data_IF_036907779308
#
_entry.id   IF_036907779308
#
_cell.length_a   1.000
_cell.length_b   1.000
_cell.length_c   1.000
_cell.angle_alpha   90.00
_cell.angle_beta   90.00
_cell.angle_gamma   90.00
#
_symmetry.space_group_name_H-M   'P 1'
#
loop_
_entity.id
_entity.type
_entity.pdbx_description
1 polymer ?
#
# COMPACT_ATOMS: atom_id res chain seq x y z
N UNK A 1 10.18 -1.12 -11.89
CA UNK A 1 11.08 -0.02 -12.06
C UNK A 1 11.04 1.06 -11.02
N UNK A 2 10.17 2.23 -10.63
CA UNK A 2 10.17 3.19 -9.61
C UNK A 2 10.36 2.68 -7.97
N UNK A 3 10.39 1.61 -7.98
CA UNK A 3 10.97 0.98 -6.46
C UNK A 3 12.66 1.46 -6.51
N UNK A 4 13.12 0.76 -7.76
CA UNK A 4 14.49 0.98 -7.22
C UNK A 4 15.73 1.92 -6.98
N UNK A 5 14.55 2.90 -7.20
CA UNK A 5 15.81 4.47 -6.35
C UNK A 5 15.13 4.32 -5.01
N UNK A 6 13.95 3.99 -4.28
CA UNK A 6 13.29 4.39 -3.29
C UNK A 6 14.08 3.37 -2.22
N UNK A 7 14.69 2.08 -3.31
CA UNK A 7 15.12 0.47 -2.36
C UNK A 7 15.82 0.82 -0.99
N UNK A 8 16.74 1.41 -1.32
CA UNK A 8 17.88 1.71 -0.49
C UNK A 8 17.10 2.91 0.74
N UNK A 9 16.87 3.80 0.26
CA UNK A 9 15.63 4.90 1.09
C UNK A 9 14.91 3.80 2.24
N UNK A 10 13.99 3.17 1.52
CA UNK A 10 13.38 2.48 2.44
C UNK A 10 13.11 1.24 2.98
N UNK A 11 13.89 0.74 2.02
CA UNK A 11 14.40 -0.84 3.24
C UNK A 11 15.48 -0.81 3.96
N UNK A 12 16.67 -0.03 3.68
CA UNK A 12 18.03 0.36 4.42
C UNK A 12 17.60 0.88 5.71
N UNK A 13 17.59 2.26 4.91
CA UNK A 13 17.72 3.64 6.33
C UNK A 13 16.54 3.57 6.66
N UNK A 14 15.77 3.71 6.45
CA UNK A 14 14.12 2.89 7.20
C UNK A 14 13.75 1.89 7.87
N UNK A 15 14.87 0.84 7.79
CA UNK A 15 14.40 -0.52 8.29
C UNK A 15 13.58 -0.43 9.84
N UNK A 16 14.45 1.02 10.39
CA UNK A 16 13.75 0.36 12.15
C UNK A 16 12.14 1.25 12.08
N UNK A 17 12.07 2.00 11.17
CA UNK A 17 10.63 2.75 10.88
C UNK A 17 9.78 2.22 10.23
N UNK A 18 9.84 1.22 9.20
CA UNK A 18 9.27 0.89 8.02
C UNK A 18 9.23 -1.07 8.33
N UNK A 19 8.34 -1.37 9.35
CA UNK A 19 7.86 -2.87 9.88
C UNK A 19 7.92 -3.63 8.43
N UNK A 20 7.23 -3.49 7.23
CA UNK A 20 7.27 -4.32 6.12
C UNK A 20 6.43 -5.69 6.78
N UNK A 21 5.20 -5.71 7.11
CA UNK A 21 5.04 -6.86 8.37
C UNK A 21 4.61 -8.10 7.33
N UNK A 22 4.03 -8.10 6.36
CA UNK A 22 4.14 -9.71 5.56
C UNK A 22 5.54 -9.69 5.21
N UNK A 23 6.54 -8.87 4.67
CA UNK A 23 7.79 -9.29 4.42
C UNK A 23 8.58 -9.58 5.62
N UNK A 24 8.36 -9.33 6.54
CA UNK A 24 9.17 -9.67 7.91
C UNK A 24 8.73 -11.01 8.05
N UNK A 25 7.37 -11.64 8.00
CA UNK A 25 6.85 -12.50 8.56
C UNK A 25 7.57 -13.80 7.59
N UNK A 26 7.06 -13.36 5.99
CA UNK A 26 8.19 -14.14 5.26
C UNK A 26 9.36 -14.40 5.59
N UNK A 27 10.22 -13.32 5.94
CA UNK A 27 11.64 -14.17 6.19
C UNK A 27 11.58 -14.80 7.25
N UNK A 28 11.12 -14.76 8.19
CA UNK A 28 11.05 -15.36 9.44
C UNK A 28 11.08 -16.89 9.27
N UNK A 29 9.86 -17.27 8.31
CA UNK A 29 9.63 -17.94 7.63
C UNK A 29 10.51 -19.29 6.79
N UNK A 30 11.04 -18.30 6.28
CA UNK A 30 12.81 -18.35 5.19
C UNK A 30 13.64 -18.52 6.34
N UNK A 31 13.79 -18.17 7.20
CA UNK A 31 14.99 -18.23 7.96
C UNK A 31 14.80 -19.50 9.05
N UNK A 32 13.29 -20.11 9.14
CA UNK A 32 12.96 -21.09 9.91
C UNK A 32 13.16 -22.23 9.36
N UNK A 33 13.22 -22.38 7.56
CA UNK A 33 13.27 -23.32 6.90
C UNK A 33 14.71 -23.53 6.36
N UNK A 34 15.55 -22.61 7.16
CA UNK A 34 17.12 -22.79 5.55
C UNK A 34 17.56 -23.78 6.90
N UNK A 35 18.57 -24.13 5.94
CA UNK A 35 19.21 -25.17 6.22
C UNK A 35 20.77 -24.93 6.71
N UNK A 36 21.64 -25.79 7.19
CA UNK A 36 22.98 -24.83 7.86
C UNK A 36 23.63 -24.60 7.12
N UNK A 37 23.85 -25.40 5.48
CA UNK A 37 24.59 -25.40 4.35
C UNK A 37 24.04 -23.54 4.04
N UNK A 38 22.64 -23.46 3.82
CA UNK A 38 22.44 -21.72 3.43
C UNK A 38 22.52 -20.96 4.55
N UNK A 39 23.10 -21.02 5.65
CA UNK A 39 22.94 -20.26 6.72
C UNK A 39 24.69 -19.81 6.81
N UNK A 40 25.58 -20.86 6.43
CA UNK A 40 26.86 -20.45 6.54
C UNK A 40 27.47 -19.59 5.13
N UNK A 41 26.73 -19.77 3.96
CA UNK A 41 26.25 -19.48 2.49
C UNK A 41 26.26 -17.92 2.79
N UNK A 42 25.22 -17.58 3.68
CA UNK A 42 24.77 -16.13 4.41
C UNK A 42 25.73 -15.75 5.30
N UNK A 43 26.95 -16.07 6.03
CA UNK A 43 28.32 -15.82 6.33
C UNK A 43 27.66 -15.58 7.86
N UNK A 44 26.17 -16.37 8.46
CA UNK A 44 26.05 -16.48 9.71
C UNK A 44 26.95 -17.37 10.44
N UNK A 45 27.76 -17.26 11.43
CA UNK A 45 28.15 -17.82 12.76
C UNK A 45 27.57 -19.20 13.30
N UNK A 46 28.50 -20.15 13.07
CA UNK A 46 27.90 -21.38 12.92
C UNK A 46 27.63 -21.58 14.63
N UNK A 47 26.33 -21.77 15.06
CA UNK A 47 25.93 -21.96 16.68
C UNK A 47 26.07 -23.37 16.43
N UNK A 48 27.24 -24.18 17.41
CA UNK A 48 27.31 -25.07 17.21
C UNK A 48 26.19 -25.84 18.91
N UNK A 49 25.86 -26.42 18.58
CA UNK A 49 25.00 -27.23 19.78
C UNK A 49 23.71 -27.66 19.48
N UNK A 50 22.89 -28.79 20.81
CA UNK A 50 21.23 -29.20 20.87
C UNK A 50 20.90 -28.14 20.70
N UNK A 51 21.55 -26.75 21.24
CA UNK A 51 19.88 -25.76 21.40
C UNK A 51 19.79 -25.11 20.22
N UNK A 52 20.67 -25.08 19.14
CA UNK A 52 20.36 -24.43 17.77
C UNK A 52 19.23 -25.32 17.12
N UNK A 53 19.73 -26.69 17.01
CA UNK A 53 18.12 -27.65 16.55
C UNK A 53 17.03 -27.91 17.18
N UNK A 54 17.01 -27.76 19.01
CA UNK A 54 15.54 -27.25 19.79
C UNK A 54 15.29 -26.22 19.42
N UNK A 55 16.19 -24.71 19.01
CA UNK A 55 15.36 -23.60 18.36
C UNK A 55 14.81 -23.71 17.01
N UNK A 56 15.07 -24.22 16.20
CA UNK A 56 14.82 -24.36 15.06
C UNK A 56 14.11 -24.95 14.89
N UNK A 57 13.56 -26.57 15.78
CA UNK A 57 11.87 -27.02 15.41
C UNK A 57 11.00 -26.03 16.45
N UNK A 58 11.23 -25.42 17.40
CA UNK A 58 10.63 -24.57 18.14
C UNK A 58 9.91 -23.38 17.11
N UNK A 59 10.67 -22.69 16.45
CA UNK A 59 10.39 -21.49 15.61
C UNK A 59 9.52 -22.78 14.69
N UNK A 60 9.62 -23.49 13.93
CA UNK A 60 9.24 -24.29 12.89
C UNK A 60 7.90 -25.30 13.40
N UNK A 61 7.55 -25.57 15.12
CA UNK A 61 6.50 -25.78 15.28
C UNK A 61 5.65 -24.55 15.94
N UNK A 62 5.87 -23.60 15.95
CA UNK A 62 5.34 -21.83 15.95
C UNK A 62 4.23 -21.63 14.87
N UNK A 63 5.44 -21.88 13.64
CA UNK A 63 4.60 -21.35 12.48
C UNK A 63 4.10 -22.24 11.81
N UNK A 64 4.11 -23.48 11.86
CA UNK A 64 2.97 -24.86 11.57
C UNK A 64 2.05 -24.60 12.54
N UNK A 65 2.03 -24.34 13.30
CA UNK A 65 0.68 -24.43 14.78
C UNK A 65 -0.33 -23.18 14.32
N UNK A 66 0.53 -21.97 14.21
CA UNK A 66 -0.07 -20.60 13.71
C UNK A 66 -0.54 -20.90 12.63
N UNK A 67 -0.06 -21.68 11.86
CA UNK A 67 -0.69 -22.01 10.27
C UNK A 67 -1.91 -22.87 10.81
N UNK A 68 -1.99 -24.10 11.40
CA UNK A 68 -3.05 -24.52 11.57
C UNK A 68 -4.21 -23.96 12.00
N UNK A 69 -3.47 -23.26 13.07
CA UNK A 69 -4.89 -22.34 13.56
C UNK A 69 -5.51 -21.67 12.79
N UNK A 70 -4.74 -20.78 11.73
CA UNK A 70 -5.32 -20.06 10.67
C UNK A 70 -6.13 -20.60 9.89
N UNK A 71 -5.87 -21.86 9.21
CA UNK A 71 -6.33 -22.80 8.14
C UNK A 71 -7.81 -22.94 9.55
N UNK A 72 -7.75 -23.75 10.48
CA UNK A 72 -8.83 -24.24 11.13
C UNK A 72 -9.71 -22.91 11.61
N UNK A 73 -9.41 -21.54 11.45
CA UNK A 73 -10.15 -20.60 11.72
C UNK A 73 -10.70 -20.35 10.50
N UNK A 74 -10.19 -20.47 8.96
CA UNK A 74 -10.67 -19.85 7.84
C UNK A 74 -11.87 -21.66 7.45
N UNK A 75 -11.12 -22.48 7.35
CA UNK A 75 -12.51 -23.67 7.43
C UNK A 75 -13.62 -23.00 8.49
N UNK A 76 -13.53 -22.86 9.87
CA UNK A 76 -14.66 -22.54 10.60
C UNK A 76 -15.74 -21.22 10.09
N UNK A 77 -14.78 -20.58 9.42
CA UNK A 77 -15.26 -19.74 9.29
C UNK A 77 -16.62 -19.54 7.58
N UNK A 78 -15.19 -20.04 6.46
CA UNK A 78 -15.64 -19.80 5.17
C UNK A 78 -16.56 -20.78 4.94
N UNK A 79 -15.95 -22.11 5.59
CA UNK A 79 -16.71 -23.52 5.09
C UNK A 79 -17.99 -23.71 5.32
N UNK A 80 -17.76 -23.13 6.67
CA UNK A 80 -19.20 -23.71 7.68
C UNK A 80 -20.02 -22.68 8.24
N UNK A 81 -19.60 -21.18 8.10
CA UNK A 81 -20.02 -20.09 8.12
C UNK A 81 -20.28 -20.08 9.43
N UNK A 82 -19.52 -20.44 10.58
CA UNK A 82 -19.58 -20.06 11.89
C UNK A 82 -19.93 -19.11 13.02
N UNK A 83 -19.21 -17.73 11.89
CA UNK A 83 -20.08 -16.44 12.39
C UNK A 83 -19.44 -15.60 11.06
N UNK A 84 -20.09 -14.27 11.05
CA UNK A 84 -19.80 -13.12 10.18
C UNK A 84 -18.66 -12.80 9.73
N UNK A 85 -17.89 -12.78 9.14
CA UNK A 85 -16.49 -12.21 8.50
C UNK A 85 -16.27 -10.62 9.49
N UNK A 86 -17.36 -9.28 9.30
CA UNK A 86 -17.40 -8.55 10.15
C UNK A 86 -18.55 -8.40 11.12
N UNK A 87 -18.24 -8.59 12.29
CA UNK A 87 -19.87 -8.53 13.22
C UNK A 87 -19.51 -6.45 13.39
N UNK A 88 -20.90 -6.13 12.75
CA UNK A 88 -21.27 -5.24 12.74
C UNK A 88 -22.55 -4.66 13.61
N UNK A 89 -22.18 -3.40 14.99
CA UNK A 89 -23.48 -3.44 15.41
C UNK A 89 -23.71 -2.08 15.40
N UNK A 90 -24.57 -1.80 14.76
CA UNK A 90 -25.29 -0.50 14.74
C UNK A 90 -25.81 0.19 15.56
N UNK A 91 -25.66 1.55 16.17
CA UNK A 91 -26.02 2.34 17.14
C UNK A 91 -27.88 2.72 17.08
N UNK A 92 -28.18 2.69 18.09
CA UNK A 92 -29.79 3.18 17.76
C UNK A 92 -29.76 4.69 18.96
N UNK A 93 -30.78 5.43 18.45
CA UNK A 93 -30.25 6.79 19.29
C UNK A 93 -30.01 6.94 20.86
N UNK A 94 -29.06 8.21 20.98
CA UNK A 94 -28.76 9.38 19.96
C UNK A 94 -28.00 8.97 19.07
N UNK A 95 -27.56 8.10 18.88
CA UNK A 95 -26.60 8.06 17.66
C UNK A 95 -27.06 7.19 16.42
N UNK A 96 -27.72 7.98 15.70
CA UNK A 96 -28.75 6.91 15.06
C UNK A 96 -27.79 6.64 13.81
N UNK A 97 -26.75 7.13 13.09
CA UNK A 97 -26.02 6.12 11.87
C UNK A 97 -24.47 5.70 12.63
N UNK A 98 -24.69 6.03 13.92
CA UNK A 98 -23.35 5.06 14.51
C UNK A 98 -22.93 3.78 14.23
N UNK A 99 -22.54 3.18 13.73
CA UNK A 99 -21.84 1.92 13.78
C UNK A 99 -20.44 1.56 14.79
N UNK A 100 -20.13 0.37 15.19
CA UNK A 100 -19.10 -0.36 15.45
C UNK A 100 -18.77 -1.87 14.71
N UNK A 101 -18.01 -1.67 14.41
CA UNK A 101 -17.72 -3.03 13.47
C UNK A 101 -15.94 -3.70 13.85
N UNK A 102 -16.04 -4.86 14.21
CA UNK A 102 -14.75 -5.23 13.89
C UNK A 102 -14.27 -6.36 12.67
N UNK A 103 -13.71 -6.46 11.90
CA UNK A 103 -13.24 -8.35 11.38
C UNK A 103 -12.14 -8.67 12.40
N UNK A 104 -12.43 -10.02 12.35
CA UNK A 104 -12.16 -10.38 13.55
C UNK A 104 -11.19 -11.89 12.60
N UNK A 105 -9.92 -11.95 12.14
CA UNK A 105 -9.10 -12.82 11.34
C UNK A 105 -7.73 -12.40 11.84
N UNK A 106 -7.22 -14.17 12.00
CA UNK A 106 -6.07 -14.28 12.38
C UNK A 106 -5.07 -13.41 11.93
N UNK A 107 -4.69 -13.46 10.34
CA UNK A 107 -3.78 -12.76 9.71
C UNK A 107 -3.73 -11.09 10.28
N UNK A 108 -4.90 -10.20 10.22
CA UNK A 108 -4.85 -9.23 10.33
C UNK A 108 -4.18 -8.75 12.02
N UNK A 109 -4.55 -9.85 12.90
CA UNK A 109 -3.90 -9.95 14.43
C UNK A 109 -2.45 -10.21 14.46
N UNK A 110 -2.14 -11.10 13.50
CA UNK A 110 -0.46 -10.89 13.17
C UNK A 110 0.23 -9.84 12.35
N UNK A 111 -0.90 -9.29 11.87
CA UNK A 111 -0.23 -7.62 10.76
C UNK A 111 0.05 -6.69 12.06
N UNK A 112 -1.16 -6.99 12.83
CA UNK A 112 -1.11 -5.53 14.01
C UNK A 112 -0.43 -5.63 14.40
N UNK A 113 0.35 -6.93 15.10
CA UNK A 113 1.45 -7.51 17.02
C UNK A 113 2.33 -6.96 15.87
N UNK A 114 2.88 -6.72 14.59
CA UNK A 114 4.25 -6.69 14.18
C UNK A 114 4.57 -4.85 13.63
N UNK A 115 3.18 -4.37 13.85
CA UNK A 115 2.90 -2.99 13.39
C UNK A 115 3.16 -2.12 14.63
N UNK A 116 2.36 -3.34 15.24
CA UNK A 116 2.51 -2.45 17.00
C UNK A 116 1.33 -1.39 17.12
N UNK A 117 1.18 -1.35 18.77
CA UNK A 117 0.00 -0.52 19.10
C UNK A 117 0.11 0.90 18.65
N UNK A 118 1.14 1.42 18.52
CA UNK A 118 1.07 3.15 17.76
C UNK A 118 0.76 3.27 16.29
N UNK A 119 0.90 2.19 15.70
CA UNK A 119 -0.31 2.61 14.16
C UNK A 119 -1.25 1.77 14.71
N UNK A 120 -1.37 1.07 14.74
CA UNK A 120 -2.77 -0.01 15.61
C UNK A 120 -3.76 1.14 15.61
N UNK A 121 -3.23 1.98 16.65
CA UNK A 121 -4.08 3.00 17.58
C UNK A 121 -4.33 4.35 16.94
N UNK A 122 -3.52 4.54 15.62
CA UNK A 122 -3.89 5.84 14.73
C UNK A 122 -4.61 4.93 13.46
N UNK A 123 -4.47 4.09 13.46
CA UNK A 123 -6.08 3.46 12.10
C UNK A 123 -7.15 3.33 12.91
N UNK A 124 -7.29 3.10 14.27
CA UNK A 124 -8.44 2.68 14.91
C UNK A 124 -8.80 4.26 15.04
N UNK A 125 -7.63 5.33 15.55
CA UNK A 125 -8.23 6.44 15.50
C UNK A 125 -8.85 7.17 14.51
N UNK A 126 -8.50 6.83 13.01
CA UNK A 126 -9.37 6.89 11.78
C UNK A 126 -10.74 6.51 11.67
N UNK A 127 -10.86 4.94 12.56
CA UNK A 127 -12.26 4.56 12.32
C UNK A 127 -13.02 4.90 13.45
N UNK A 128 -12.80 5.46 14.33
CA UNK A 128 -13.36 5.85 14.95
C UNK A 128 -13.79 7.75 15.00
N UNK A 129 -13.00 8.36 14.00
CA UNK A 129 -12.63 9.78 13.78
C UNK A 129 -14.15 9.64 12.78
N UNK A 130 -14.43 8.71 11.31
CA UNK A 130 -15.01 8.06 10.35
C UNK A 130 -16.83 7.94 10.91
N UNK A 131 -16.32 6.99 11.60
CA UNK A 131 -18.07 6.37 11.89
C UNK A 131 -18.76 6.90 12.91
N UNK A 132 -18.05 7.50 13.82
CA UNK A 132 -18.49 7.61 15.29
C UNK A 132 -18.91 9.33 15.35
N UNK A 133 -17.84 10.38 14.61
CA UNK A 133 -18.15 11.30 14.55
C UNK A 133 -18.57 11.80 13.08
N UNK A 134 -17.85 11.82 11.76
CA UNK A 134 -18.27 12.03 10.78
C UNK A 134 -19.62 11.98 9.60
N UNK A 135 -19.37 10.65 10.35
CA UNK A 135 -21.10 9.58 9.70
C UNK A 135 -22.33 10.46 10.11
N UNK A 136 -22.10 10.21 12.11
CA UNK A 136 -22.98 11.02 12.64
C UNK A 136 -23.26 12.75 11.89
N UNK A 137 -22.16 13.51 11.87
CA UNK A 137 -22.30 14.72 11.88
C UNK A 137 -22.76 14.65 10.18
N UNK A 138 -22.45 14.19 8.94
CA UNK A 138 -23.64 14.06 8.04
C UNK A 138 -24.92 13.62 8.22
N UNK A 139 -25.12 12.60 9.08
CA UNK A 139 -26.55 12.26 9.39
C UNK A 139 -27.17 13.61 9.84
N UNK A 140 -26.94 13.93 10.74
CA UNK A 140 -27.55 15.09 12.03
C UNK A 140 -27.88 16.36 10.59
N UNK A 141 -26.84 16.96 10.23
CA UNK A 141 -27.16 17.83 9.45
C UNK A 141 -27.90 17.72 8.24
N UNK A 142 -27.41 16.24 7.95
CA UNK A 142 -27.83 16.34 6.32
C UNK A 142 -29.63 15.60 6.72
N UNK A 143 -30.36 15.03 7.78
CA UNK A 143 -31.62 14.65 7.86
C UNK A 143 -32.46 15.08 7.57
N UNK A 144 -32.72 16.97 7.53
CA UNK A 144 -33.60 17.65 7.28
C UNK A 144 -33.65 17.85 5.73
N UNK A 145 -32.68 17.54 4.90
CA UNK A 145 -32.42 18.21 3.69
C UNK A 145 -34.13 16.92 2.54
N UNK A 146 -34.43 17.60 2.17
CA UNK A 146 -35.37 17.21 1.08
C UNK A 146 -35.07 16.60 -0.08
N UNK A 147 -33.54 16.94 -0.36
CA UNK A 147 -33.52 16.89 -1.92
C UNK A 147 -31.46 15.89 -1.52
N UNK A 148 -31.48 15.35 -2.37
CA UNK A 148 -29.86 14.12 -2.18
C UNK A 148 -29.30 15.24 -2.22
N UNK A 149 -27.85 14.98 -1.81
CA UNK A 149 -26.94 15.67 -1.93
C UNK A 149 -25.68 15.27 -2.24
N UNK A 150 -25.34 15.83 -3.93
CA UNK A 150 -24.10 15.17 -4.58
C UNK A 150 -23.15 14.88 -3.74
N UNK A 151 -22.73 13.46 -4.04
CA UNK A 151 -22.57 12.47 -4.71
C UNK A 151 -23.29 11.63 -4.72
N UNK A 152 -24.00 11.71 -3.38
CA UNK A 152 -25.47 10.68 -2.81
C UNK A 152 -26.38 10.67 -3.98
N UNK A 153 -26.94 9.24 -3.85
CA UNK A 153 -28.23 9.62 -5.24
C UNK A 153 -29.34 9.40 -3.53
N UNK A 154 -29.39 9.09 -2.85
CA UNK A 154 -30.77 9.05 -1.87
C UNK A 154 -30.17 10.36 -0.85
N UNK A 155 -32.04 10.02 0.05
CA UNK A 155 -31.73 11.48 0.64
C UNK A 155 -30.76 10.77 1.87
N UNK A 156 -30.03 11.72 2.66
CA UNK A 156 -29.08 11.23 3.79
C UNK A 156 -29.98 10.61 4.82
N UNK A 157 -31.20 10.95 5.27
CA UNK A 157 -32.33 10.63 6.22
C UNK A 157 -32.61 9.33 5.87
N UNK A 158 -32.55 8.82 4.91
CA UNK A 158 -32.54 7.38 4.54
C UNK A 158 -31.47 6.23 4.09
N UNK A 159 -30.17 6.86 4.36
CA UNK A 159 -29.14 6.78 3.87
C UNK A 159 -28.99 5.49 4.83
N UNK A 160 -28.02 4.19 5.11
CA UNK A 160 -27.14 3.72 6.45
C UNK A 160 -25.61 4.04 6.43
N UNK A 161 -25.06 3.71 7.81
CA UNK A 161 -24.04 4.07 7.83
C UNK A 161 -22.73 3.96 6.76
N UNK A 162 -22.93 2.25 6.11
CA UNK A 162 -22.30 2.72 5.23
C UNK A 162 -22.56 3.30 3.63
N UNK A 163 -23.97 3.80 3.29
CA UNK A 163 -24.31 4.31 2.23
C UNK A 163 -23.44 5.87 2.60
N UNK A 164 -23.46 6.60 3.35
CA UNK A 164 -22.84 7.16 4.02
C UNK A 164 -21.48 7.68 4.08
N UNK A 165 -21.03 6.53 3.92
CA UNK A 165 -19.12 6.50 4.22
C UNK A 165 -19.14 6.34 2.53
N UNK A 166 -19.85 5.55 1.91
CA UNK A 166 -19.49 5.38 0.39
C UNK A 166 -19.75 6.75 -0.65
N UNK A 167 -20.98 7.39 -0.01
CA UNK A 167 -20.97 8.50 -1.14
C UNK A 167 -20.25 9.76 -0.39
N UNK A 168 -19.78 10.06 0.93
CA UNK A 168 -19.06 11.11 1.37
C UNK A 168 -17.54 10.77 2.25
N UNK A 169 -17.70 9.93 2.61
CA UNK A 169 -16.75 9.63 3.80
C UNK A 169 -15.46 9.15 3.14
N UNK A 170 -15.25 8.41 1.73
CA UNK A 170 -14.61 7.74 0.89
C UNK A 170 -13.77 8.92 0.12
N UNK A 171 -14.83 10.02 -0.28
CA UNK A 171 -13.32 11.15 -0.37
C UNK A 171 -13.09 11.52 0.08
N UNK A 172 -13.43 11.96 1.59
CA UNK A 172 -12.62 12.99 2.40
C UNK A 172 -11.28 11.93 2.64
N UNK A 173 -11.72 10.92 3.15
CA UNK A 173 -10.34 10.07 3.04
C UNK A 173 -9.49 9.88 2.09
N UNK A 174 -10.24 9.70 0.41
CA UNK A 174 -9.24 10.06 -0.88
C UNK A 174 -7.99 11.24 -0.74
N UNK A 175 -8.81 12.06 -0.21
CA UNK A 175 -8.40 13.86 -0.37
C UNK A 175 -7.18 13.82 1.01
N UNK A 176 -7.78 12.91 2.22
CA UNK A 176 -6.53 12.91 3.30
C UNK A 176 -4.84 11.94 2.87
N UNK A 177 -5.48 10.87 2.12
CA UNK A 177 -4.31 10.28 1.35
C UNK A 177 -3.30 10.98 0.26
N UNK A 178 -4.16 11.65 -0.96
CA UNK A 178 -3.58 12.43 -1.75
C UNK A 178 -2.56 13.59 -1.21
N UNK A 179 -3.20 14.36 0.33
CA UNK A 179 -2.45 15.52 0.69
C UNK A 179 -1.25 15.10 2.08
N UNK A 180 -1.45 13.79 2.38
CA UNK A 180 -0.78 13.31 3.15
C UNK A 180 0.45 12.56 2.20
N UNK A 181 0.12 11.64 0.92
CA UNK A 181 1.11 11.48 0.13
C UNK A 181 1.92 12.63 -0.45
N UNK A 182 1.18 13.60 -1.04
CA UNK A 182 2.02 15.12 -1.51
C UNK A 182 2.88 15.55 -0.35
N UNK A 183 2.67 15.06 0.71
CA UNK A 183 3.49 15.93 2.02
C UNK A 183 4.58 14.89 2.23
N UNK A 184 4.08 13.58 2.15
CA UNK A 184 5.60 12.34 2.51
C UNK A 184 6.36 12.76 1.14
N UNK A 185 5.83 13.08 -0.05
CA UNK A 185 6.86 13.11 -1.48
C UNK A 185 7.95 14.00 -0.93
N UNK A 186 7.25 15.24 -0.63
CA UNK A 186 8.11 16.66 -0.60
C UNK A 186 9.17 16.39 0.61
N UNK A 187 8.55 15.91 2.10
CA UNK A 187 9.59 15.19 2.54
C UNK A 187 10.55 14.57 1.79
N UNK A 188 10.76 13.27 1.71
CA UNK A 188 11.30 12.49 0.80
C UNK A 188 12.16 12.96 -0.33
N UNK A 189 11.67 14.03 -0.76
CA UNK A 189 12.38 14.39 -2.14
C UNK A 189 13.97 14.56 -2.12
N UNK A 190 14.58 15.31 -0.86
CA UNK A 190 15.65 15.52 -0.70
C UNK A 190 16.72 13.98 -0.92
N UNK A 191 16.24 13.23 -0.10
CA UNK A 191 16.61 11.21 -0.35
C UNK A 191 16.48 10.92 -1.77
N UNK A 192 15.09 11.27 -2.53
CA UNK A 192 15.28 10.50 -3.73
C UNK A 192 16.32 11.64 -5.04
N UNK A 193 16.25 12.53 -4.76
CA UNK A 193 17.02 13.48 -5.35
C UNK A 193 18.85 13.18 -5.21
N UNK A 194 19.00 12.89 -3.78
CA UNK A 194 20.53 12.52 -3.77
C UNK A 194 20.97 11.11 -4.14
N UNK A 195 19.63 10.47 -3.94
CA UNK A 195 20.06 8.47 -4.62
C UNK A 195 19.71 9.17 -6.03
N UNK A 196 18.84 9.65 -6.71
CA UNK A 196 19.08 9.95 -8.38
C UNK A 196 20.30 11.03 -8.81
N UNK A 197 21.08 11.73 -7.71
CA UNK A 197 22.27 12.44 -8.23
C UNK A 197 23.40 10.94 -7.67
N UNK A 198 23.41 10.29 -6.97
CA UNK A 198 24.61 9.24 -6.91
C UNK A 198 24.17 8.23 -8.06
N UNK A 199 23.05 7.97 -8.67
CA UNK A 199 22.76 6.86 -9.83
C UNK A 199 23.44 7.22 -10.87
N UNK A 200 23.54 9.15 -11.56
CA UNK A 200 23.86 9.44 -12.82
C UNK A 200 24.98 9.51 -12.58
N UNK A 201 25.86 10.19 -11.19
CA UNK A 201 26.99 9.91 -11.22
C UNK A 201 27.75 8.69 -11.41
N UNK A 202 27.47 8.01 -11.07
CA UNK A 202 27.39 6.36 -11.27
C UNK A 202 27.81 6.18 -12.66
N UNK A 203 26.85 6.82 -13.87
CA UNK A 203 27.11 6.42 -15.15
C UNK A 203 27.94 7.08 -15.83
N UNK A 204 28.98 8.39 -15.02
CA UNK A 204 29.59 9.22 -15.76
C UNK A 204 31.25 9.05 -15.26
N UNK A 205 31.48 7.72 -14.34
CA UNK A 205 32.46 7.04 -13.97
C UNK A 205 32.64 5.77 -14.78
N UNK A 206 33.56 5.31 -15.58
CA UNK A 206 33.58 3.78 -16.12
C UNK A 206 34.25 2.92 -14.76
N UNK A 207 33.54 1.76 -14.89
CA UNK A 207 33.59 0.67 -14.58
C UNK A 207 34.99 0.49 -13.11
N UNK A 208 35.43 1.40 -12.70
CA UNK A 208 36.16 1.77 -11.51
C UNK A 208 35.80 2.26 -9.64
N UNK A 209 34.77 2.17 -9.93
CA UNK A 209 34.41 2.64 -8.20
C UNK A 209 33.42 1.92 -8.09
N UNK A 210 33.38 0.70 -7.73
CA UNK A 210 32.53 0.18 -6.93
C UNK A 210 33.49 -0.15 -5.89
N UNK A 211 32.75 0.13 -4.17
CA UNK A 211 34.23 -0.59 -3.38
C UNK A 211 34.26 -1.91 -3.32
N UNK A 212 35.43 -2.49 -3.27
CA UNK A 212 35.32 -4.06 -3.15
C UNK A 212 34.46 -4.36 -2.39
N UNK A 213 33.89 -3.90 -1.59
CA UNK A 213 33.07 -4.93 -0.25
C UNK A 213 31.73 -4.55 -0.03
N UNK A 214 31.07 -4.20 -1.07
CA UNK A 214 28.86 -4.63 -1.48
C UNK A 214 29.27 -6.19 -1.79
N UNK A 215 28.52 -6.60 -0.95
CA UNK A 215 27.75 -7.95 -1.16
C UNK A 215 27.00 -7.30 -2.36
N UNK A 216 26.82 -8.69 -3.34
CA UNK A 216 25.90 -8.75 -4.86
C UNK A 216 24.42 -8.00 -4.16
N UNK A 217 24.02 -8.14 -2.97
CA UNK A 217 22.46 -7.78 -2.75
C UNK A 217 22.47 -6.27 -2.09
N UNK A 218 23.87 -5.77 -2.41
CA UNK A 218 23.65 -4.17 -2.36
C UNK A 218 23.65 -3.45 -3.76
N UNK A 219 24.02 -4.42 -4.84
CA UNK A 219 24.05 -3.75 -6.02
C UNK A 219 22.59 -3.82 -6.43
N UNK A 220 22.47 -2.59 -7.00
CA UNK A 220 21.14 -2.18 -7.63
C UNK A 220 21.20 -2.42 -9.21
N UNK A 221 19.84 -2.17 -10.08
CA UNK A 221 19.79 -2.33 -11.37
C UNK A 221 20.61 -1.42 -12.50
N UNK A 222 21.61 -0.59 -12.67
CA UNK A 222 21.80 0.08 -13.46
C UNK A 222 20.75 1.42 -14.12
N UNK A 223 20.84 2.33 -13.75
CA UNK A 223 19.92 3.66 -13.93
C UNK A 223 19.04 3.64 -15.04
N UNK A 224 20.13 3.56 -16.38
CA UNK A 224 20.33 3.65 -17.49
C UNK A 224 18.95 2.19 -17.96
N UNK A 225 18.69 1.18 -16.92
CA UNK A 225 17.88 0.07 -17.68
C UNK A 225 16.88 0.40 -17.52
N UNK A 226 16.37 1.21 -16.13
CA UNK A 226 15.48 1.67 -15.40
C UNK A 226 14.88 2.67 -16.19
N UNK A 227 15.81 3.59 -16.76
CA UNK A 227 14.96 4.75 -17.51
C UNK A 227 14.43 4.12 -18.67
N UNK A 228 15.26 3.51 -19.86
CA UNK A 228 15.05 2.39 -20.91
C UNK A 228 13.64 2.10 -20.53
N UNK A 229 13.66 1.07 -19.39
CA UNK A 229 12.43 0.27 -18.61
C UNK A 229 11.05 1.22 -19.21
N UNK A 230 11.12 2.55 -18.46
CA UNK A 230 10.12 3.43 -18.11
C UNK A 230 9.96 4.04 -19.68
N UNK A 231 10.70 4.53 -20.36
CA UNK A 231 10.63 5.14 -21.84
C UNK A 231 9.73 3.88 -22.52
N UNK A 232 10.27 2.52 -22.45
CA UNK A 232 9.23 1.08 -23.11
C UNK A 232 8.13 1.16 -22.43
N UNK A 233 7.91 1.35 -21.40
CA UNK A 233 6.41 0.92 -20.77
C UNK A 233 5.50 2.91 -21.56
N UNK A 234 5.73 3.77 -21.75
CA UNK A 234 5.40 5.23 -21.67
C UNK A 234 5.07 4.55 -23.26
N UNK A 235 6.45 4.47 -23.99
CA UNK A 235 5.73 4.40 -25.51
C UNK A 235 4.84 3.26 -25.43
N UNK A 236 4.74 2.25 -25.24
CA UNK A 236 3.68 0.58 -25.54
C UNK A 236 2.25 1.29 -24.97
N UNK A 237 2.03 2.27 -23.84
CA UNK A 237 1.29 2.80 -23.13
C UNK A 237 0.52 4.18 -24.56
N UNK A 238 1.56 4.57 -24.80
CA UNK A 238 1.03 5.49 -25.64
C UNK A 238 0.27 5.28 -27.16
N UNK A 239 0.80 4.09 -27.51
CA UNK A 239 0.60 3.23 -28.90
C UNK A 239 -0.47 2.25 -28.90
N UNK A 240 -0.81 1.87 -27.41
CA UNK A 240 -2.28 1.09 -27.38
C UNK A 240 -3.43 1.73 -27.24
N UNK A 241 -3.90 1.13 -28.80
CA UNK A 241 -5.11 1.78 -29.44
C UNK A 241 -5.99 1.57 -27.98
N UNK A 242 -6.56 -0.14 -27.31
CA UNK A 242 -7.27 0.03 -26.82
C UNK A 242 -7.75 1.40 -25.59
N UNK A 243 -6.64 1.95 -24.91
CA UNK A 243 -6.45 2.58 -23.97
C UNK A 243 -6.69 4.49 -24.11
N UNK A 244 -7.16 4.82 -25.86
CA UNK A 244 -7.46 5.78 -25.95
C UNK A 244 -6.13 6.57 -25.81
N UNK A 245 -5.04 6.61 -25.42
CA UNK A 245 -3.97 7.46 -24.70
C UNK A 245 -3.38 8.36 -25.46
N UNK A 246 -3.36 9.19 -24.93
CA UNK A 246 -2.45 10.66 -25.14
C UNK A 246 -0.99 10.57 -24.66
N UNK A 247 -0.59 11.85 -24.75
CA UNK A 247 1.27 11.83 -24.63
C UNK A 247 1.16 12.56 -23.44
N UNK A 248 -0.61 13.37 -22.93
CA UNK A 248 -0.77 13.85 -21.56
C UNK A 248 -1.07 12.79 -20.69
N UNK A 249 -1.64 11.83 -20.92
CA UNK A 249 -2.04 10.60 -20.32
C UNK A 249 -1.03 10.11 -19.86
N UNK A 250 0.00 9.87 -20.74
CA UNK A 250 0.94 8.76 -20.57
C UNK A 250 2.21 9.85 -19.47
N UNK A 251 2.20 11.18 -19.86
CA UNK A 251 2.88 11.96 -18.91
C UNK A 251 2.28 11.74 -17.63
N UNK A 252 0.94 11.78 -17.24
CA UNK A 252 0.30 11.67 -15.99
C UNK A 252 0.68 10.47 -15.33
N UNK A 253 0.20 9.49 -16.09
CA UNK A 253 0.79 7.79 -15.30
C UNK A 253 2.18 8.09 -14.76
N UNK A 254 2.99 8.36 -14.96
CA UNK A 254 4.51 9.00 -14.94
C UNK A 254 4.72 9.47 -13.97
N UNK A 255 3.68 10.58 -13.38
CA UNK A 255 4.01 11.39 -12.41
C UNK A 255 3.24 11.00 -11.32
N UNK A 256 1.81 10.46 -11.55
CA UNK A 256 0.80 10.03 -10.58
C UNK A 256 1.41 8.51 -9.95
N UNK A 257 2.24 7.76 -11.54
CA UNK A 257 2.12 6.60 -10.72
C UNK A 257 3.67 6.69 -9.98
N UNK A 258 4.63 7.12 -9.98
CA UNK A 258 5.51 7.52 -9.21
C UNK A 258 5.45 7.70 -7.82
N UNK A 259 4.58 8.89 -8.14
CA UNK A 259 4.05 9.46 -6.42
C UNK A 259 3.46 8.44 -5.60
N UNK A 260 1.85 7.72 -6.10
CA UNK A 260 1.56 7.07 -5.68
C UNK A 260 1.84 5.39 -4.83
N UNK A 261 2.89 5.17 -6.20
CA UNK A 261 4.27 4.25 -6.01
C UNK A 261 4.87 4.47 -4.42
N UNK A 262 5.40 5.57 -4.41
CA UNK A 262 6.13 5.73 -3.54
C UNK A 262 4.97 6.07 -2.07
N UNK A 263 4.13 6.82 -2.12
CA UNK A 263 3.48 6.85 -0.96
C UNK A 263 2.55 5.52 -0.63
N UNK A 264 2.40 4.05 -1.61
CA UNK A 264 1.87 3.36 -1.44
C UNK A 264 2.95 1.89 -0.45
N UNK A 265 4.16 2.09 -1.44
CA UNK A 265 5.51 1.23 -0.56
C UNK A 265 5.59 1.93 0.81
N UNK A 266 5.90 3.63 1.14
CA UNK A 266 5.40 4.13 2.54
C UNK A 266 4.34 3.35 3.49
N UNK A 267 3.60 3.48 2.93
CA UNK A 267 1.98 3.22 3.92
C UNK A 267 2.27 1.86 3.95
N UNK A 268 2.32 0.82 2.75
CA UNK A 268 2.60 -0.58 3.23
C UNK A 268 3.63 -1.03 4.02
N UNK A 269 4.97 -0.26 4.18
CA UNK A 269 6.13 -0.28 5.72
C UNK A 269 5.32 -0.30 6.71
N UNK A 270 4.71 0.69 6.87
CA UNK A 270 3.38 1.23 7.89
C UNK A 270 2.57 0.33 8.81
N UNK A 271 1.47 -0.24 7.57
CA UNK A 271 0.26 -0.91 7.73
C UNK A 271 0.11 -2.38 7.15
N UNK A 272 1.03 -2.61 6.16
CA UNK A 272 0.88 -3.83 5.45
C UNK A 272 0.18 -3.30 4.38
N UNK A 273 -0.25 -4.77 3.38
CA UNK A 273 -0.56 -4.47 2.39
C UNK A 273 -1.71 -4.88 2.48
N UNK A 274 -2.38 -5.80 2.91
CA UNK A 274 -4.22 -5.98 3.39
C UNK A 274 -4.30 -4.54 3.51
N UNK A 275 -4.07 -3.21 3.74
CA UNK A 275 -4.85 -2.31 4.69
C UNK A 275 -4.39 -1.08 4.07
N UNK A 276 -3.49 -1.31 2.99
CA UNK A 276 -3.33 -0.05 1.98
C UNK A 276 -4.13 0.63 1.61
N UNK A 277 -4.01 2.14 1.47
CA UNK A 277 -5.56 2.59 0.95
C UNK A 277 -5.58 2.81 -0.73
N UNK A 278 -5.34 1.61 -1.22
CA UNK A 278 -4.85 1.94 -3.07
C UNK A 278 -5.72 2.48 -3.75
N UNK A 279 -7.25 2.20 -3.04
CA UNK A 279 -8.36 2.23 -3.83
C UNK A 279 -8.59 3.90 -3.24
N UNK A 280 -8.15 4.70 -2.39
CA UNK A 280 -7.93 6.10 -2.37
C UNK A 280 -7.01 6.89 -3.25
N UNK A 281 -6.01 6.18 -3.46
CA UNK A 281 -4.81 6.81 -4.25
C UNK A 281 -5.72 6.73 -5.89
N UNK A 282 -6.19 5.39 -6.18
CA UNK A 282 -6.94 5.75 -7.41
C UNK A 282 -8.16 6.82 -7.79
N UNK A 283 -8.92 7.13 -6.65
CA UNK A 283 -9.72 7.94 -6.35
C UNK A 283 -9.03 9.23 -6.64
N UNK A 284 -7.87 9.67 -6.17
CA UNK A 284 -7.29 10.74 -5.89
C UNK A 284 -6.69 10.98 -7.58
N UNK A 285 -5.60 10.22 -7.83
CA UNK A 285 -5.34 10.22 -9.50
C UNK A 285 -6.66 10.37 -10.29
N UNK A 286 -7.92 9.93 -10.26
CA UNK A 286 -9.12 9.89 -11.10
C UNK A 286 -9.34 11.61 -11.21
N UNK A 287 -9.71 12.26 -10.08
CA UNK A 287 -9.88 13.09 -9.39
C UNK A 287 -9.02 14.52 -10.29
N UNK A 288 -7.52 14.30 -10.24
CA UNK A 288 -6.53 15.28 -10.71
C UNK A 288 -6.55 15.05 -11.74
N UNK A 289 -6.75 13.88 -12.74
CA UNK A 289 -6.81 13.60 -14.19
C UNK A 289 -8.03 14.12 -14.56
N UNK A 290 -9.33 14.14 -14.35
CA UNK A 290 -10.42 14.51 -14.31
C UNK A 290 -10.33 16.42 -14.79
N UNK A 291 -9.75 16.66 -13.59
CA UNK A 291 -9.52 18.31 -13.32
C UNK A 291 -8.13 18.47 -14.52
N UNK A 292 -7.35 18.35 -14.44
CA UNK A 292 -6.28 19.19 -15.56
C UNK A 292 -7.06 18.64 -17.20
N UNK A 293 -7.89 17.85 -16.99
CA UNK A 293 -8.89 17.44 -19.02
C UNK A 293 -9.40 19.12 -18.71
N UNK A 294 -10.58 18.85 -17.85
CA UNK A 294 -11.68 20.25 -17.37
C UNK A 294 -10.81 21.45 -17.90
N UNK A 295 -9.28 21.64 -17.19
CA UNK A 295 -9.21 22.84 -16.89
C UNK A 295 -8.50 22.77 -18.81
N UNK A 296 -8.08 21.62 -19.27
CA UNK A 296 -7.89 22.11 -21.20
C UNK A 296 -8.71 21.91 -21.79
N UNK A 297 -10.01 21.75 -21.06
CA UNK A 297 -11.32 21.84 -22.18
C UNK A 297 -11.49 20.80 -22.72
N UNK A 298 -10.82 19.21 -22.21
CA UNK A 298 -11.15 17.95 -22.96
C UNK A 298 -12.18 17.40 -22.30
N UNK A 299 -13.34 17.52 -22.86
CA UNK A 299 -14.49 16.55 -22.23
C UNK A 299 -15.19 15.67 -23.36
N UNK A 300 -15.90 14.30 -23.08
CA UNK A 300 -16.80 13.63 -23.74
C UNK A 300 -16.30 12.78 -23.82
N UNK A 301 -16.66 11.41 -24.39
CA UNK A 301 -16.42 9.83 -23.80
C UNK A 301 -15.21 9.21 -24.01
N UNK A 302 -14.95 10.17 -25.51
CA UNK A 302 -13.32 9.86 -25.36
C UNK A 302 -12.02 10.02 -24.02
N UNK A 303 -12.28 10.88 -23.44
CA UNK A 303 -11.54 11.40 -22.45
C UNK A 303 -11.82 11.00 -21.13
N UNK A 304 -12.74 10.31 -20.81
CA UNK A 304 -13.37 9.63 -20.32
C UNK A 304 -12.73 7.90 -19.98
N UNK A 305 -12.38 7.67 -20.86
CA UNK A 305 -11.71 6.02 -21.35
C UNK A 305 -10.18 6.85 -20.91
N UNK A 306 -9.72 7.77 -21.62
CA UNK A 306 -8.50 8.22 -21.14
C UNK A 306 -8.30 8.15 -19.57
N UNK A 307 -8.73 8.97 -18.76
CA UNK A 307 -8.64 9.16 -17.32
C UNK A 307 -8.78 8.32 -16.90
N UNK A 308 -9.84 7.02 -16.58
CA UNK A 308 -9.90 6.09 -16.45
C UNK A 308 -8.56 4.76 -16.68
N UNK A 309 -7.90 4.69 -17.70
CA UNK A 309 -7.03 3.88 -17.92
C UNK A 309 -5.92 4.86 -17.17
N UNK A 310 -6.15 6.71 -16.70
CA UNK A 310 -4.82 6.84 -16.07
C UNK A 310 -4.68 6.40 -15.00
N UNK A 311 -6.16 6.21 -14.04
CA UNK A 311 -6.24 5.91 -12.96
C UNK A 311 -6.06 4.54 -12.22
N UNK A 312 -6.19 3.53 -13.60
CA UNK A 312 -6.05 2.12 -13.24
C UNK A 312 -4.76 1.55 -13.50
N UNK A 313 -3.99 2.52 -14.82
CA UNK A 313 -2.35 1.66 -14.42
C UNK A 313 -1.95 2.23 -13.41
N UNK A 314 -1.94 3.71 -13.29
CA UNK A 314 -1.59 4.00 -11.70
C UNK A 314 -1.98 3.14 -10.53
N UNK A 315 -3.37 2.71 -10.46
CA UNK A 315 -3.67 2.31 -9.18
C UNK A 315 -2.45 1.00 -9.20
N UNK A 316 -2.41 0.10 -10.45
CA UNK A 316 -1.75 -1.08 -10.41
C UNK A 316 0.06 -0.86 -10.26
N UNK A 317 0.48 0.55 -10.39
CA UNK A 317 1.34 0.74 -10.20
C UNK A 317 1.69 0.56 -8.63
N UNK A 318 0.49 1.09 -7.75
CA UNK A 318 0.66 1.57 -6.56
C UNK A 318 0.33 0.20 -5.91
N UNK A 319 -0.33 -0.38 -6.70
CA UNK A 319 -0.59 -2.04 -5.76
C UNK A 319 1.28 -2.47 -5.70
N UNK A 320 1.84 -3.03 -6.94
CA UNK A 320 2.63 -3.38 -7.22
C UNK A 320 3.96 -2.82 -6.61
N UNK A 321 3.57 -1.46 -6.19
CA UNK A 321 5.38 -0.48 -5.27
C UNK A 321 4.86 -0.95 -4.13
N UNK A 322 3.80 -1.33 -3.73
CA UNK A 322 3.52 -1.81 -2.06
C UNK A 322 4.02 -3.30 -1.88
N UNK A 323 3.68 -4.24 -2.55
CA UNK A 323 3.73 -6.03 -2.81
C UNK A 323 5.10 -6.06 -3.00
N UNK A 324 5.64 -5.24 -4.11
CA UNK A 324 7.87 -5.47 -4.25
C UNK A 324 8.28 -4.80 -2.99
N UNK A 325 7.37 -4.13 -2.03
CA UNK A 325 8.50 -3.18 -0.80
C UNK A 325 8.40 -4.64 0.43
N UNK A 326 7.49 -5.32 0.19
CA UNK A 326 7.74 -6.41 0.88
C UNK A 326 8.53 -7.54 0.74
N UNK A 327 8.61 -7.76 -0.62
CA UNK A 327 9.33 -8.65 -1.01
C UNK A 327 11.24 -8.44 -0.70
N UNK A 328 11.55 -7.06 -1.37
CA UNK A 328 12.64 -6.65 -0.74
C UNK A 328 12.77 -6.31 0.51
N UNK A 329 11.67 -6.00 0.98
CA UNK A 329 12.14 -6.75 2.92
C UNK A 329 12.59 -8.06 3.21
N UNK A 330 11.69 -8.74 2.49
CA UNK A 330 11.65 -10.28 2.83
C UNK A 330 13.37 -10.85 2.44
N UNK A 331 14.04 -9.83 1.26
CA UNK A 331 15.18 -10.38 0.83
C UNK A 331 16.62 -9.53 1.57
N UNK A 332 15.93 -8.24 2.62
CA UNK A 332 16.88 -7.67 3.51
C UNK A 332 17.24 -8.47 4.43
#
# INVERSE_FOLDING_TARGET
>A
LMMLPMRRTMIGEQHRELKYPEGTACSEVLEAAATETSREAAGEVRVEGSDAAREAKRRAAIIFGGFGLGLLYKVANVSFKGWKDVANFEFGAPLKAGSAGAEISPELVGVGYIIGPRIAFTMAAGGVLSYLLLIQMIKFFGELLTVPVSPGTMLIKDMSPDDIRDAYVLYIGAGAVAAGGLISLVRSLPSIWNGLKAGLAGMGKGKGAAPASSLRTDQDIPFKWVAMGCLGIIAIITFATPLHMNLLGALLILVFGFLFATVSSRLTGEVGSSSNPISGMAVATLLFTCLIFLVMGWTGGRYYVTALSVGAIVCIAASNAGTTSQDLKTGF
#
